data_IF_135350804626
#
_entry.id   IF_135350804626
#
_cell.length_a   1.000
_cell.length_b   1.000
_cell.length_c   1.000
_cell.angle_alpha   90.00
_cell.angle_beta   90.00
_cell.angle_gamma   90.00
#
_symmetry.space_group_name_H-M   'P 1'
#
loop_
_entity.id
_entity.type
_entity.pdbx_description
1 polymer ?
#
# COMPACT_ATOMS: atom_id res chain seq x y z
N UNK A 1 13.57 6.29 24.12
CA UNK A 1 12.60 7.74 23.20
C UNK A 1 13.06 6.16 21.96
N UNK A 2 11.41 6.23 21.41
CA UNK A 2 11.43 5.54 20.24
C UNK A 2 12.18 6.01 18.83
N UNK A 3 13.01 5.30 18.26
CA UNK A 3 14.06 5.45 17.59
C UNK A 3 12.90 5.03 15.74
N UNK A 4 12.60 6.83 15.68
CA UNK A 4 11.89 6.50 14.22
C UNK A 4 12.42 6.24 12.72
N UNK A 5 13.78 6.29 12.57
CA UNK A 5 14.33 5.34 12.10
C UNK A 5 14.60 4.06 11.68
N UNK A 6 14.13 3.10 13.14
CA UNK A 6 14.23 1.78 13.16
C UNK A 6 12.75 1.25 12.10
N UNK A 7 11.64 2.27 12.74
CA UNK A 7 9.87 2.27 12.09
C UNK A 7 10.23 2.12 10.88
N UNK A 8 10.84 3.04 10.44
CA UNK A 8 10.89 3.69 9.42
C UNK A 8 11.61 2.18 8.28
N UNK A 9 12.97 2.27 8.59
CA UNK A 9 13.30 1.26 7.92
C UNK A 9 12.82 -0.27 7.88
N UNK A 10 12.02 -0.79 8.92
CA UNK A 10 10.82 -2.02 9.31
C UNK A 10 10.02 -1.83 8.20
N UNK A 11 9.09 -0.40 8.02
CA UNK A 11 7.86 -0.64 7.21
C UNK A 11 8.68 -0.32 5.96
N UNK A 12 9.92 0.00 5.67
CA UNK A 12 10.24 -0.03 4.42
C UNK A 12 10.79 -1.51 3.51
N UNK A 13 11.05 -2.81 4.95
CA UNK A 13 11.45 -4.16 4.55
C UNK A 13 9.95 -4.79 4.51
N UNK A 14 9.02 -4.54 5.16
CA UNK A 14 7.88 -5.19 5.03
C UNK A 14 7.21 -5.08 3.58
N UNK A 15 7.68 -3.85 3.14
CA UNK A 15 7.21 -4.18 1.20
C UNK A 15 8.14 -5.27 0.43
N UNK A 16 9.15 -6.50 0.99
CA UNK A 16 9.47 -7.71 0.49
C UNK A 16 8.90 -8.53 1.04
N UNK A 17 8.12 -8.78 1.95
CA UNK A 17 7.25 -9.82 2.93
C UNK A 17 5.96 -9.83 3.24
N UNK A 18 5.05 -9.37 2.05
CA UNK A 18 4.00 -9.21 2.22
C UNK A 18 3.60 -10.51 1.65
N UNK A 19 2.30 -11.15 2.64
CA UNK A 19 1.96 -12.92 2.39
C UNK A 19 0.95 -13.09 1.17
N UNK A 20 0.66 -12.13 0.07
CA UNK A 20 0.55 -11.90 -1.00
C UNK A 20 0.50 -11.10 -2.47
N UNK A 21 1.41 -10.53 -2.31
CA UNK A 21 2.54 -9.96 -3.59
C UNK A 21 1.76 -10.45 -4.61
N UNK A 22 1.85 -9.22 -5.91
CA UNK A 22 1.90 -9.88 -6.90
C UNK A 22 3.19 -10.51 -7.39
N UNK A 23 2.84 -11.80 -8.04
CA UNK A 23 3.95 -12.43 -8.48
C UNK A 23 5.13 -11.24 -9.19
N UNK A 24 4.50 -10.45 -10.33
CA UNK A 24 6.01 -9.72 -10.97
C UNK A 24 6.24 -8.90 -9.86
N UNK A 25 5.82 -8.52 -9.37
CA UNK A 25 6.18 -7.17 -7.45
C UNK A 25 7.34 -8.07 -6.81
N UNK A 26 6.82 -9.62 -6.16
CA UNK A 26 7.29 -10.78 -5.27
C UNK A 26 8.83 -10.63 -6.00
N UNK A 27 8.92 -10.94 -7.17
CA UNK A 27 10.43 -11.53 -8.51
C UNK A 27 10.78 -10.12 -8.50
N UNK A 28 10.57 -8.72 -8.94
CA UNK A 28 11.06 -7.55 -8.85
C UNK A 28 12.10 -7.57 -7.58
N UNK A 29 11.29 -7.37 -6.40
CA UNK A 29 11.68 -7.26 -4.97
C UNK A 29 12.80 -8.11 -4.90
N UNK A 30 12.70 -9.51 -5.32
CA UNK A 30 13.62 -10.37 -4.82
C UNK A 30 15.08 -10.12 -5.44
N UNK A 31 15.14 -9.99 -6.99
CA UNK A 31 16.11 -9.38 -7.87
C UNK A 31 16.88 -8.00 -6.94
N UNK A 32 15.61 -6.95 -6.70
CA UNK A 32 16.97 -5.91 -5.85
C UNK A 32 16.96 -6.27 -4.92
N UNK A 33 16.90 -7.32 -4.13
CA UNK A 33 17.71 -7.92 -2.77
C UNK A 33 18.68 -8.27 -3.17
N UNK A 34 18.77 -8.74 -4.17
CA UNK A 34 19.96 -9.28 -4.81
C UNK A 34 21.18 -8.42 -5.55
N UNK A 35 20.97 -7.67 -5.36
CA UNK A 35 21.66 -6.81 -5.98
C UNK A 35 22.19 -6.02 -7.35
N UNK A 36 20.85 -6.56 -7.79
CA UNK A 36 20.85 -6.91 -9.92
C UNK A 36 20.65 -4.99 -10.36
N UNK A 37 21.34 -5.10 -10.73
CA UNK A 37 21.10 -3.30 -11.61
C UNK A 37 19.99 -3.24 -12.07
N UNK A 38 19.26 -1.68 -12.36
CA UNK A 38 18.17 -1.81 -12.92
C UNK A 38 18.19 -1.99 -14.02
N UNK A 39 19.12 -1.52 -14.92
CA UNK A 39 19.03 -2.19 -16.58
C UNK A 39 18.98 -3.04 -16.68
N UNK A 40 19.08 -4.48 -15.67
CA UNK A 40 19.10 -5.83 -15.76
C UNK A 40 17.42 -6.28 -15.62
N UNK A 41 16.96 -5.46 -14.11
CA UNK A 41 15.68 -5.32 -13.85
C UNK A 41 14.87 -4.95 -14.93
N UNK A 42 15.20 -3.85 -15.42
CA UNK A 42 14.00 -3.55 -16.83
C UNK A 42 14.26 -4.32 -17.65
N UNK A 43 15.24 -5.05 -17.78
CA UNK A 43 15.03 -6.42 -19.01
C UNK A 43 14.13 -7.31 -18.75
N UNK A 44 14.27 -7.71 -17.42
CA UNK A 44 13.52 -8.77 -16.81
C UNK A 44 12.08 -8.47 -16.52
N UNK A 45 11.78 -7.52 -15.96
CA UNK A 45 10.62 -6.97 -15.72
C UNK A 45 9.67 -6.67 -16.64
N UNK A 46 10.03 -5.86 -17.67
CA UNK A 46 9.69 -4.81 -18.64
C UNK A 46 8.46 -5.70 -19.46
N UNK A 47 8.49 -6.89 -19.97
CA UNK A 47 7.84 -8.06 -21.07
C UNK A 47 7.18 -8.66 -20.23
N UNK A 48 6.55 -8.92 -18.69
CA UNK A 48 6.21 -9.15 -18.09
C UNK A 48 4.68 -7.74 -17.31
N UNK A 49 5.42 -6.60 -17.50
CA UNK A 49 4.80 -5.12 -16.97
C UNK A 49 4.38 -4.77 -18.46
N UNK A 50 4.61 -5.22 -19.77
CA UNK A 50 3.42 -5.10 -20.88
C UNK A 50 2.51 -5.90 -21.15
N UNK A 51 2.99 -7.12 -20.36
CA UNK A 51 1.65 -8.34 -20.65
C UNK A 51 0.63 -7.81 -19.86
N UNK A 52 0.94 -7.67 -18.66
CA UNK A 52 -0.02 -7.14 -17.60
C UNK A 52 -1.51 -5.69 -17.74
N UNK A 53 -0.34 -4.87 -18.96
CA UNK A 53 -1.02 -3.80 -18.94
C UNK A 53 -2.09 -4.42 -20.07
N UNK A 54 -1.37 -4.47 -21.36
CA UNK A 54 -2.53 -5.65 -22.23
C UNK A 54 -3.33 -6.58 -21.61
N UNK A 55 -3.39 -6.92 -21.11
CA UNK A 55 -4.23 -8.06 -20.86
C UNK A 55 -5.16 -7.67 -19.55
N UNK A 56 -4.81 -6.53 -18.68
CA UNK A 56 -5.62 -6.02 -17.76
C UNK A 56 -6.88 -5.26 -17.66
N UNK A 57 -7.68 -6.55 -17.56
CA UNK A 57 -9.73 -5.94 -16.86
C UNK A 57 -9.46 -5.19 -15.49
N UNK A 58 -9.82 -3.95 -15.90
CA UNK A 58 -10.39 -3.42 -14.53
C UNK A 58 -11.63 -3.54 -14.07
N UNK A 59 -12.46 -3.85 -15.13
CA UNK A 59 -13.83 -4.48 -14.57
C UNK A 59 -13.75 -5.72 -13.32
N UNK A 60 -12.59 -6.63 -13.32
CA UNK A 60 -12.37 -7.40 -12.20
C UNK A 60 -11.94 -6.99 -10.96
N UNK A 61 -11.65 -5.85 -10.86
CA UNK A 61 -11.66 -5.06 -9.52
C UNK A 61 -12.60 -5.27 -8.77
N UNK A 62 -14.11 -5.04 -9.52
CA UNK A 62 -15.16 -5.07 -8.43
C UNK A 62 -15.45 -7.13 -8.49
N UNK A 63 -14.62 -8.46 -8.14
CA UNK A 63 -14.65 -9.26 -7.97
C UNK A 63 -13.73 -9.67 -7.08
N UNK A 64 -12.29 -8.89 -7.55
CA UNK A 64 -10.94 -8.66 -6.70
C UNK A 64 -10.28 -7.76 -6.55
N UNK A 65 -10.94 -7.17 -5.12
CA UNK A 65 -9.95 -5.71 -5.39
C UNK A 65 -8.95 -5.44 -4.86
N UNK A 66 -8.16 -6.65 -4.92
CA UNK A 66 -6.71 -6.22 -4.59
C UNK A 66 -6.00 -6.50 -5.86
N UNK A 67 -6.47 -6.48 -7.49
CA UNK A 67 -6.24 -6.01 -8.52
C UNK A 67 -5.91 -4.63 -8.81
N UNK A 68 -6.48 -3.59 -7.60
CA UNK A 68 -6.01 -2.20 -7.26
C UNK A 68 -4.08 -2.27 -6.75
N UNK A 69 -3.90 -3.10 -5.97
CA UNK A 69 -2.45 -3.06 -5.15
C UNK A 69 -1.80 -3.53 -5.92
N UNK A 70 -2.53 -4.04 -7.09
CA UNK A 70 -1.11 -5.13 -8.67
C UNK A 70 -1.09 -4.04 -9.47
N UNK A 71 -2.13 -3.04 -9.49
CA UNK A 71 -1.97 -1.69 -10.38
C UNK A 71 -0.77 -0.94 -9.64
N UNK A 72 -1.69 -0.74 -8.19
CA UNK A 72 -0.02 0.19 -7.53
C UNK A 72 0.81 0.11 -7.67
N UNK A 73 1.64 -1.41 -7.60
CA UNK A 73 2.85 -2.01 -7.75
C UNK A 73 3.55 -1.90 -9.21
N UNK A 74 2.53 -2.08 -9.84
CA UNK A 74 3.28 -2.09 -11.39
C UNK A 74 3.19 -0.22 -11.79
N UNK A 75 2.54 0.55 -10.75
CA UNK A 75 3.01 1.57 -11.48
C UNK A 75 4.18 2.10 -10.91
N UNK A 76 4.74 1.78 -9.64
CA UNK A 76 5.42 2.18 -8.76
C UNK A 76 7.00 1.20 -8.98
N UNK A 77 6.81 -0.06 -9.75
CA UNK A 77 8.13 -0.29 -10.88
C UNK A 77 7.89 0.50 -11.72
N UNK A 78 7.39 0.64 -12.62
CA UNK A 78 7.72 1.34 -13.57
C UNK A 78 8.54 2.99 -13.75
N UNK A 79 7.70 3.74 -12.65
CA UNK A 79 8.17 4.57 -12.42
C UNK A 79 10.00 4.26 -11.73
N UNK A 80 10.27 3.70 -11.04
CA UNK A 80 11.72 3.64 -10.55
C UNK A 80 12.62 2.82 -11.46
N UNK A 81 12.27 2.08 -12.38
CA UNK A 81 12.54 1.70 -13.62
C UNK A 81 12.94 2.43 -15.01
N UNK A 82 11.94 3.89 -14.48
CA UNK A 82 12.22 4.40 -16.29
C UNK A 82 11.08 4.02 -17.01
N UNK A 83 10.32 2.52 -16.87
CA UNK A 83 10.05 2.23 -17.54
C UNK A 83 8.77 2.97 -18.06
N UNK A 84 8.25 3.98 -19.24
CA UNK A 84 7.13 4.56 -19.98
C UNK A 84 5.72 3.88 -20.27
N UNK A 85 4.52 3.79 -19.56
CA UNK A 85 3.38 3.43 -19.70
C UNK A 85 2.63 4.12 -20.52
N UNK A 86 1.94 3.64 -21.38
CA UNK A 86 1.34 4.73 -21.95
C UNK A 86 0.18 5.38 -21.75
N UNK A 87 -0.24 6.93 -22.13
CA UNK A 87 -0.91 8.07 -21.53
C UNK A 87 -2.17 7.44 -21.99
N UNK A 88 -2.58 6.84 -22.93
CA UNK A 88 -3.85 6.54 -22.67
C UNK A 88 -4.52 5.31 -22.06
N UNK A 89 -3.62 4.29 -21.71
CA UNK A 89 -3.75 3.57 -20.44
C UNK A 89 -3.73 4.44 -19.03
N UNK A 90 -3.15 5.30 -18.74
CA UNK A 90 -2.87 6.05 -17.47
C UNK A 90 -4.53 6.41 -17.64
N UNK A 91 -4.76 7.56 -18.26
CA UNK A 91 -5.92 8.18 -18.55
C UNK A 91 -7.34 7.07 -18.31
N UNK A 92 -7.12 6.07 -18.86
CA UNK A 92 -8.43 4.78 -18.50
C UNK A 92 -7.97 4.61 -16.82
N UNK A 93 -6.95 4.02 -16.14
CA UNK A 93 -6.76 3.76 -15.21
C UNK A 93 -7.22 4.78 -14.24
N UNK A 94 -6.99 5.70 -14.64
CA UNK A 94 -7.65 7.01 -13.47
C UNK A 94 -9.00 7.26 -13.32
N UNK A 95 -9.50 7.66 -14.93
CA UNK A 95 -11.03 7.46 -14.83
C UNK A 95 -11.94 6.29 -13.79
N UNK A 96 -10.68 4.58 -14.58
CA UNK A 96 -11.63 3.80 -13.34
C UNK A 96 -11.62 4.00 -11.95
N UNK A 97 -10.75 4.21 -11.67
CA UNK A 97 -10.21 4.72 -10.42
C UNK A 97 -11.28 6.17 -9.59
N UNK A 98 -11.40 6.88 -10.17
CA UNK A 98 -12.04 7.82 -9.97
C UNK A 98 -13.71 7.38 -10.05
N UNK A 99 -14.05 6.80 -10.82
CA UNK A 99 -15.36 6.17 -10.74
C UNK A 99 -16.07 5.06 -9.40
N UNK A 100 -14.84 4.44 -8.82
CA UNK A 100 -14.93 3.94 -7.75
C UNK A 100 -15.50 5.09 -6.21
N UNK A 101 -15.25 6.15 -6.49
CA UNK A 101 -14.50 7.24 -5.42
C UNK A 101 -16.20 7.26 -4.99
N UNK A 102 -16.87 7.39 -3.35
CA UNK A 102 -18.15 7.67 -3.10
C UNK A 102 -17.36 8.39 -2.15
N UNK A 103 -18.67 9.02 -1.03
CA UNK A 103 -18.74 10.03 0.27
C UNK A 103 -17.53 10.32 1.09
N UNK A 104 -16.35 10.47 0.80
CA UNK A 104 -15.18 10.44 1.11
C UNK A 104 -14.38 9.28 1.37
N UNK A 105 -14.82 7.96 0.41
CA UNK A 105 -13.76 6.78 0.27
C UNK A 105 -13.74 6.22 -1.07
N UNK A 106 -13.48 5.17 -1.27
CA UNK A 106 -13.49 4.74 -2.66
C UNK A 106 -13.89 2.92 -2.12
N UNK A 107 -14.69 2.32 -2.94
CA UNK A 107 -15.08 1.22 -3.24
C UNK A 107 -16.56 0.63 -3.10
N UNK A 108 -17.69 1.64 -2.61
CA UNK A 108 -18.41 1.35 -2.09
C UNK A 108 -19.70 0.37 -3.14
N UNK A 109 -18.91 0.61 -4.35
CA UNK A 109 -19.60 -0.19 -5.69
C UNK A 109 -19.39 -1.41 -5.68
N UNK A 110 -17.62 -2.10 -4.65
CA UNK A 110 -17.12 -2.89 -4.55
C UNK A 110 -17.55 -4.00 -3.49
N UNK A 111 -17.96 -2.96 -2.57
CA UNK A 111 -18.16 -3.96 -1.13
C UNK A 111 -18.65 -2.79 -0.29
N UNK A 112 -19.59 -3.07 0.92
CA UNK A 112 -19.78 -2.76 1.90
C UNK A 112 -18.77 -3.17 3.35
N UNK A 113 -17.84 -3.71 3.20
CA UNK A 113 -17.32 -4.53 4.17
C UNK A 113 -15.99 -3.76 4.70
N UNK A 114 -16.08 -3.20 5.78
CA UNK A 114 -14.91 -1.68 6.02
C UNK A 114 -13.97 -1.97 5.80
N UNK A 115 -12.97 -3.49 6.29
CA UNK A 115 -11.68 -3.99 5.40
C UNK A 115 -11.21 -3.46 4.35
N UNK A 116 -12.17 -4.17 3.19
CA UNK A 116 -12.39 -4.32 1.81
C UNK A 116 -12.01 -2.87 1.70
N UNK A 117 -13.38 -2.08 1.97
CA UNK A 117 -13.40 -0.61 1.51
C UNK A 117 -11.92 0.54 1.94
N UNK A 118 -11.51 0.20 3.27
CA UNK A 118 -10.27 1.03 3.51
C UNK A 118 -9.24 0.56 2.40
N UNK A 119 -8.71 -0.95 2.15
CA UNK A 119 -7.99 -1.29 1.16
C UNK A 119 -7.88 -0.49 -0.22
N UNK A 120 -9.47 -0.58 -0.99
CA UNK A 120 -9.83 -0.18 -1.79
C UNK A 120 -9.57 1.42 -1.58
N UNK A 121 -9.59 2.19 -0.70
CA UNK A 121 -9.63 3.85 -0.45
C UNK A 121 -7.73 4.15 -0.65
N UNK A 122 -7.37 2.80 -0.04
CA UNK A 122 -5.85 3.37 0.15
C UNK A 122 -5.44 3.04 -1.13
N UNK A 123 -5.40 1.77 -1.83
CA UNK A 123 -5.44 1.84 -2.91
C UNK A 123 -5.15 2.95 -4.24
N UNK A 124 -6.42 3.15 -4.59
CA UNK A 124 -7.36 4.07 -5.08
C UNK A 124 -6.75 5.33 -4.92
N UNK A 125 -6.17 6.06 -3.81
CA UNK A 125 -5.16 6.98 -3.32
C UNK A 125 -4.13 7.29 -4.20
N UNK A 126 -3.02 5.80 -3.84
CA UNK A 126 -1.98 6.13 -4.18
C UNK A 126 -1.99 5.62 -5.74
N UNK A 127 -2.57 4.95 -6.46
CA UNK A 127 -2.75 5.17 -7.66
C UNK A 127 -2.79 6.16 -8.23
N UNK A 128 -3.78 7.32 -7.99
CA UNK A 128 -4.03 8.12 -8.34
C UNK A 128 -2.90 9.25 -8.28
N UNK A 129 -2.03 9.08 -7.15
CA UNK A 129 -0.93 9.81 -7.12
C UNK A 129 -0.19 9.18 -7.79
N UNK A 130 0.78 8.49 -8.02
CA UNK A 130 1.54 7.85 -8.56
C UNK A 130 1.54 8.12 -10.79
N UNK A 131 -0.32 8.27 -10.56
CA UNK A 131 -0.50 8.48 -11.81
C UNK A 131 -0.18 10.27 -12.15
N UNK A 132 0.60 10.94 -11.28
CA UNK A 132 0.36 12.50 -11.22
C UNK A 132 -1.27 13.27 -10.94
N UNK A 133 -1.96 12.60 -10.47
CA UNK A 133 -3.43 13.43 -10.99
C UNK A 133 -3.75 14.26 -9.49
N UNK A 134 -2.80 13.97 -8.62
CA UNK A 134 -2.44 14.96 -7.03
C UNK A 134 -3.55 15.05 -6.37
N UNK A 135 -4.14 13.82 -6.30
CA UNK A 135 -5.30 13.56 -5.54
C UNK A 135 -5.14 14.15 -4.24
N UNK A 136 -6.25 14.78 -3.50
CA UNK A 136 -6.07 15.71 -2.38
C UNK A 136 -7.61 15.67 -1.97
N UNK A 137 -7.88 15.22 -0.58
CA UNK A 137 -10.03 15.11 0.06
C UNK A 137 -9.63 14.98 1.00
N UNK A 138 -9.96 15.78 1.91
CA UNK A 138 -10.37 16.10 3.26
C UNK A 138 -11.21 15.16 3.98
N UNK A 139 -12.36 14.23 3.15
CA UNK A 139 -13.37 13.51 3.35
C UNK A 139 -12.62 11.70 3.39
N UNK A 140 -11.84 11.92 2.25
CA UNK A 140 -10.91 10.62 2.49
C UNK A 140 -9.61 10.29 3.36
N UNK A 141 -9.14 11.77 4.16
CA UNK A 141 -8.23 11.74 5.09
C UNK A 141 -9.04 11.47 6.80
N UNK A 142 -10.13 11.90 6.47
CA UNK A 142 -11.35 11.39 7.54
C UNK A 142 -11.77 10.20 7.48
N UNK A 143 -12.22 9.61 6.56
CA UNK A 143 -12.65 8.35 6.57
C UNK A 143 -11.47 7.28 7.08
N UNK A 144 -9.90 7.35 6.44
CA UNK A 144 -8.96 6.91 6.37
C UNK A 144 -8.26 7.19 8.13
N UNK A 145 -8.59 7.97 8.52
CA UNK A 145 -8.12 7.97 10.27
C UNK A 145 -9.47 7.23 10.89
N UNK A 146 -10.77 7.58 10.43
CA UNK A 146 -11.49 6.97 11.25
C UNK A 146 -11.89 5.41 11.33
N UNK A 147 -10.76 4.82 10.43
CA UNK A 147 -10.68 3.55 10.14
C UNK A 147 -9.30 2.94 11.33
N UNK A 148 -8.91 3.62 11.95
CA UNK A 148 -7.98 3.10 13.04
C UNK A 148 -8.35 2.01 13.53
N UNK A 149 -7.52 1.10 14.30
CA UNK A 149 -7.50 -0.15 15.30
C UNK A 149 -6.87 0.57 16.66
N UNK A 150 -6.79 1.16 17.36
CA UNK A 150 -5.97 1.64 18.23
C UNK A 150 -5.21 2.97 17.91
N UNK A 151 -4.09 2.45 17.99
CA UNK A 151 -3.15 3.81 17.45
C UNK A 151 -2.43 3.24 16.21
N UNK A 152 -2.85 2.23 15.94
CA UNK A 152 -2.72 1.75 13.93
C UNK A 152 -3.76 1.25 13.27
N UNK A 153 -3.55 1.20 12.00
CA UNK A 153 -4.50 0.16 10.88
C UNK A 153 -4.03 -0.95 11.37
N UNK A 154 -5.52 -1.68 11.06
CA UNK A 154 -5.88 -3.36 11.34
C UNK A 154 -4.36 -4.20 11.16
N UNK A 155 -3.84 -4.13 10.53
CA UNK A 155 -2.62 -4.77 10.56
C UNK A 155 -1.20 -3.79 9.96
N UNK A 156 -0.08 -4.31 10.55
CA UNK A 156 1.08 -3.65 9.31
C UNK A 156 0.67 -3.39 8.31
N UNK A 157 1.00 -4.27 7.36
CA UNK A 157 0.35 -3.46 5.81
C UNK A 157 -0.32 -2.57 5.95
N UNK A 158 -1.51 -2.87 5.99
CA UNK A 158 -2.65 -1.68 6.24
C UNK A 158 -2.30 0.09 6.62
N UNK A 159 -1.34 -0.59 8.03
CA UNK A 159 -1.29 0.76 8.52
C UNK A 159 -0.09 1.51 8.14
N UNK A 160 1.57 0.33 6.61
CA UNK A 160 1.75 1.47 6.20
C UNK A 160 1.28 2.30 5.10
N UNK A 161 0.12 1.60 4.35
CA UNK A 161 -0.40 2.22 3.03
C UNK A 161 -1.46 3.17 3.69
N UNK A 162 -2.19 3.30 4.73
CA UNK A 162 -3.01 4.06 5.25
C UNK A 162 -2.20 5.74 5.75
N UNK A 163 -0.57 5.07 5.85
CA UNK A 163 0.40 6.43 6.28
C UNK A 163 1.10 7.28 5.11
N UNK A 164 1.09 6.08 3.93
CA UNK A 164 1.15 6.86 2.49
C UNK A 164 0.23 7.32 2.23
N UNK A 165 -0.87 6.71 2.07
CA UNK A 165 -2.45 7.32 1.10
C UNK A 165 -2.54 8.92 1.45
N UNK A 166 -2.21 9.08 3.40
CA UNK A 166 -2.11 10.27 4.25
C UNK A 166 -1.06 11.13 3.73
N UNK A 167 -0.02 10.37 3.42
CA UNK A 167 1.17 11.89 3.06
C UNK A 167 0.72 11.61 1.31
N UNK A 168 0.21 11.03 0.35
CA UNK A 168 0.20 11.27 -0.90
C UNK A 168 -0.97 13.06 -0.67
N UNK A 169 -1.76 12.70 -0.10
CA UNK A 169 -3.33 13.83 0.60
C UNK A 169 -2.34 15.08 1.14
N UNK A 170 -1.08 15.33 1.45
CA UNK A 170 -0.60 16.45 2.08
C UNK A 170 -1.06 16.06 3.64
N UNK A 171 -1.79 14.98 4.19
CA UNK A 171 -2.10 15.74 5.35
C UNK A 171 -1.59 15.12 6.52
N UNK A 172 -1.63 16.03 7.60
CA UNK A 172 -1.08 15.71 9.13
C UNK A 172 -1.16 14.33 9.44
N UNK A 173 -0.33 13.12 10.02
CA UNK A 173 -0.70 11.82 10.89
C UNK A 173 -1.26 12.44 11.40
N UNK A 174 -2.10 12.58 12.63
CA UNK A 174 -2.31 12.91 14.16
C UNK A 174 -1.83 11.76 15.06
N UNK A 175 -1.75 11.76 16.05
CA UNK A 175 -0.72 11.01 16.85
C UNK A 175 0.67 10.05 16.59
N UNK A 176 1.07 10.69 15.72
CA UNK A 176 2.64 10.80 15.39
C UNK A 176 3.25 9.79 16.43
N UNK A 177 3.39 10.07 17.84
CA UNK A 177 4.00 9.51 18.82
C UNK A 177 3.17 7.82 19.60
N UNK A 178 1.87 8.14 19.42
CA UNK A 178 1.10 6.89 19.60
C UNK A 178 1.48 5.56 18.52
N UNK A 179 1.47 6.11 17.14
CA UNK A 179 1.55 4.96 16.37
C UNK A 179 2.99 4.69 15.98
N UNK A 180 3.97 5.84 16.45
CA UNK A 180 5.68 4.92 16.77
C UNK A 180 5.84 4.17 17.93
N UNK A 181 5.05 4.53 18.74
CA UNK A 181 5.20 3.34 20.39
C UNK A 181 4.51 2.07 20.23
N UNK A 182 3.22 2.23 19.28
CA UNK A 182 2.37 0.95 18.89
C UNK A 182 3.19 -0.22 17.52
N UNK A 183 3.94 0.61 16.85
CA UNK A 183 5.20 -0.33 16.10
C UNK A 183 5.78 -0.62 17.05
N UNK A 184 7.05 0.31 17.90
CA UNK A 184 7.79 -0.23 18.70
C UNK A 184 7.00 -1.66 19.33
N UNK A 185 5.85 -1.39 20.05
CA UNK A 185 5.35 -2.47 21.06
C UNK A 185 5.53 -3.71 20.13
N UNK A 186 5.23 -3.98 18.78
CA UNK A 186 5.55 -4.64 17.90
C UNK A 186 6.68 -5.16 17.00
N UNK A 187 7.60 -4.92 17.74
CA UNK A 187 8.95 -5.34 17.91
C UNK A 187 8.81 -6.39 18.80
N UNK A 188 9.37 -7.97 18.08
CA UNK A 188 9.24 -9.12 18.64
C UNK A 188 10.96 -8.97 19.47
N UNK A 189 11.11 -9.70 20.66
CA UNK A 189 12.93 -9.44 20.97
C UNK A 189 13.83 -9.89 20.06
N UNK A 190 13.66 -11.11 18.92
CA UNK A 190 13.88 -11.65 17.86
C UNK A 190 14.44 -11.01 16.83
N UNK A 191 13.97 -9.42 16.72
CA UNK A 191 14.53 -8.52 15.70
C UNK A 191 13.24 -8.30 14.54
N UNK A 192 12.24 -9.04 14.44
CA UNK A 192 11.14 -8.88 13.59
C UNK A 192 9.84 -7.97 14.50
N UNK A 193 9.19 -7.96 13.90
CA UNK A 193 7.30 -7.52 14.19
C UNK A 193 6.43 -8.19 13.85
N UNK A 194 5.53 -8.25 14.91
CA UNK A 194 4.35 -9.30 14.28
C UNK A 194 3.27 -8.59 13.80
N UNK A 195 3.24 -9.18 12.79
CA UNK A 195 2.02 -8.79 11.54
C UNK A 195 0.35 -8.30 12.28
N UNK A 196 0.17 -8.82 13.47
CA UNK A 196 -1.55 -8.77 13.83
C UNK A 196 -1.06 -8.62 15.02
N UNK A 197 -2.04 -8.22 15.96
CA UNK A 197 -1.99 -7.52 17.61
C UNK A 197 -1.82 -8.36 18.26
N UNK A 198 -0.69 -8.84 19.17
CA UNK A 198 -0.34 -10.25 19.96
C UNK A 198 -1.22 -9.54 20.79
N UNK A 199 -2.14 -10.44 21.88
CA UNK A 199 -2.89 -10.20 23.06
C UNK A 199 -1.28 -10.70 23.76
N UNK A 200 -0.56 -9.71 24.69
CA UNK A 200 0.43 -9.42 25.57
C UNK A 200 -0.11 -10.54 26.21
N UNK A 201 0.55 -11.69 26.75
CA UNK A 201 0.26 -12.27 27.65
C UNK A 201 0.21 -11.80 29.07
N UNK A 202 -0.84 -11.69 29.60
CA UNK A 202 -0.80 -10.64 30.99
C UNK A 202 0.49 -11.87 31.77
N UNK A 203 1.24 -10.48 32.34
CA UNK A 203 2.80 -11.23 33.26
C UNK A 203 2.19 -11.95 33.71
N UNK A 204 2.35 -13.56 33.83
CA UNK A 204 2.48 -14.26 34.81
C UNK A 204 3.78 -13.85 35.55
N UNK A 205 3.20 -13.33 36.63
CA UNK A 205 3.59 -13.68 38.06
C UNK A 205 3.83 -14.22 38.84
N UNK A 206 4.52 -15.52 38.73
CA UNK A 206 4.76 -16.32 40.10
C UNK A 206 6.47 -16.03 40.14
#
# INVERSE_FOLDING_TARGET
MPREEKVKDYLLSELSDEDKPSAIWAEYRALRVLGIPNENLKKIVKPRLQNFITNLNLSAVYHNHYLLKDVYYLLVMSRELGIEIDESWKETVTSFVLDLRDDGAFGSKISKIKIVRLETTLYSVLILNELGYGYRDGKTVKFIESNRNGALWWSLPITRYALLALNSCGAKVEGKEEIVKALERRKCPYGFFLTLPTRIPSRGIR
#
